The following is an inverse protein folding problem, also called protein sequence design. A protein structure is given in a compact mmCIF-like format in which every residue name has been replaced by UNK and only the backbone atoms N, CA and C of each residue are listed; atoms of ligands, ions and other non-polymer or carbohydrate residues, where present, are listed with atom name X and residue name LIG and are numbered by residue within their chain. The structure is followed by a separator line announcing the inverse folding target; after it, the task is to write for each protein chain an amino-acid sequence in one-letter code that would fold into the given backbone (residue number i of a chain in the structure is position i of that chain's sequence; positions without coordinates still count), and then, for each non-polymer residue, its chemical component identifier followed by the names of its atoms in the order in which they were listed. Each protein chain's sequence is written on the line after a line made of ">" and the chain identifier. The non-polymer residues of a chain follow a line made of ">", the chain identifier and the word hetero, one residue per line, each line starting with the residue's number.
data_IF_668045980835
#
_entry.id   IF_668045980835
#
_cell.length_a   1.000
_cell.length_b   1.000
_cell.length_c   1.000
_cell.angle_alpha   90.00
_cell.angle_beta   90.00
_cell.angle_gamma   90.00
#
_symmetry.space_group_name_H-M   'P 1'
#
loop_
_entity.id
_entity.type
_entity.pdbx_description
1 polymer ?
#
# COMPACT_ATOMS: atom_id res chain seq x y z
N UNK A 1 41.07 50.72 52.40
CA UNK A 1 39.53 51.47 52.12
C UNK A 1 39.86 52.53 51.38
N UNK A 2 39.97 52.67 49.97
CA UNK A 2 39.48 54.20 49.58
C UNK A 2 39.35 53.98 47.89
N UNK A 3 38.18 54.00 46.88
CA UNK A 3 38.01 53.43 45.45
C UNK A 3 38.77 55.31 44.61
N UNK A 4 39.15 54.99 43.42
CA UNK A 4 38.07 55.37 42.53
C UNK A 4 38.09 55.18 41.04
N UNK A 5 36.40 54.95 40.75
CA UNK A 5 36.35 55.71 39.34
C UNK A 5 37.45 54.41 37.82
N UNK A 6 36.17 54.25 36.60
CA UNK A 6 35.07 54.95 35.93
C UNK A 6 35.74 55.30 35.09
N UNK A 7 35.60 54.90 33.92
CA UNK A 7 35.54 54.87 32.03
C UNK A 7 36.52 55.63 31.46
N UNK A 8 37.09 55.14 30.52
CA UNK A 8 37.15 56.13 29.46
C UNK A 8 38.04 54.62 27.91
N UNK A 9 37.16 54.74 26.94
CA UNK A 9 37.32 55.23 25.70
C UNK A 9 37.93 54.25 24.54
N UNK A 10 37.69 54.24 23.28
CA UNK A 10 37.83 54.48 22.35
C UNK A 10 38.62 53.49 21.61
N UNK A 11 38.19 53.01 20.39
CA UNK A 11 39.05 52.46 19.10
C UNK A 11 39.64 51.62 18.87
N UNK A 12 38.79 50.92 17.76
CA UNK A 12 39.37 50.07 15.99
C UNK A 12 40.70 49.09 16.68
N UNK A 13 40.52 48.39 15.50
CA UNK A 13 41.00 48.13 14.27
C UNK A 13 40.62 46.17 13.43
N UNK A 14 40.19 47.18 11.88
CA UNK A 14 39.97 45.62 11.15
C UNK A 14 41.43 44.80 10.69
N UNK A 15 40.87 43.55 10.51
CA UNK A 15 41.72 43.09 9.18
C UNK A 15 40.75 41.87 8.75
N UNK A 16 40.55 42.00 7.26
CA UNK A 16 40.19 41.64 6.12
C UNK A 16 40.62 40.03 6.05
N UNK A 17 39.93 39.08 5.70
CA UNK A 17 40.39 37.83 5.18
C UNK A 17 40.09 37.95 4.04
N UNK A 18 40.55 38.25 2.44
CA UNK A 18 40.13 37.61 1.34
C UNK A 18 40.70 36.09 1.07
N UNK A 19 39.51 34.99 0.32
CA UNK A 19 39.66 34.26 -0.30
C UNK A 19 39.10 34.14 -1.65
N UNK A 20 39.30 34.89 -2.41
CA UNK A 20 38.79 34.47 -4.13
C UNK A 20 38.20 33.33 -4.39
N UNK A 21 37.00 32.79 -4.72
CA UNK A 21 36.92 32.85 -6.29
C UNK A 21 37.42 31.16 -7.08
N UNK A 22 36.79 30.52 -7.53
CA UNK A 22 36.09 30.59 -8.90
C UNK A 22 35.49 29.27 -9.51
N UNK A 23 34.20 29.15 -9.64
CA UNK A 23 34.27 27.94 -10.55
C UNK A 23 32.65 27.89 -10.90
N UNK A 24 32.54 28.88 -12.04
CA UNK A 24 31.38 29.02 -13.14
C UNK A 24 31.26 28.11 -13.80
N UNK A 25 30.02 27.65 -14.11
CA UNK A 25 29.11 26.57 -15.51
C UNK A 25 27.89 26.89 -15.38
N UNK A 26 27.54 27.63 -16.73
CA UNK A 26 25.66 27.48 -16.22
C UNK A 26 25.45 26.75 -17.78
N UNK A 27 23.90 27.08 -17.79
CA UNK A 27 23.00 25.78 -18.65
C UNK A 27 23.24 24.63 -18.19
N UNK A 28 21.53 23.92 -17.82
CA UNK A 28 20.26 24.15 -18.69
C UNK A 28 19.08 23.83 -17.25
N UNK A 29 18.00 24.81 -17.75
CA UNK A 29 16.57 24.37 -16.83
C UNK A 29 16.39 23.14 -17.24
N UNK A 30 16.91 22.29 -16.03
CA UNK A 30 16.15 20.64 -15.87
C UNK A 30 15.29 20.68 -14.99
N UNK A 31 14.27 20.62 -15.12
CA UNK A 31 13.29 20.21 -14.14
C UNK A 31 13.52 19.56 -13.09
N UNK A 32 14.43 19.64 -12.01
CA UNK A 32 14.79 18.92 -10.85
C UNK A 32 13.77 18.26 -10.02
N UNK A 33 12.69 17.70 -10.51
CA UNK A 33 11.66 16.59 -10.27
C UNK A 33 12.26 16.08 -8.55
N UNK A 34 12.24 16.53 -7.63
CA UNK A 34 12.07 16.34 -6.06
C UNK A 34 11.53 15.09 -5.90
N UNK A 35 12.58 13.79 -6.37
CA UNK A 35 11.59 12.51 -5.91
C UNK A 35 11.11 12.50 -4.85
N UNK A 36 10.08 11.30 -4.47
CA UNK A 36 9.20 11.40 -3.46
C UNK A 36 10.40 10.93 -2.29
N UNK A 37 10.39 11.20 -1.31
CA UNK A 37 11.14 11.13 -0.17
C UNK A 37 11.47 9.56 -0.37
N UNK A 38 12.31 8.81 0.17
CA UNK A 38 12.89 7.53 0.34
C UNK A 38 11.62 7.02 1.48
N UNK A 39 10.82 6.20 1.19
CA UNK A 39 10.22 5.33 1.88
C UNK A 39 11.11 4.52 3.16
N UNK A 40 10.31 5.08 4.08
CA UNK A 40 11.22 4.47 5.92
C UNK A 40 11.28 3.41 6.24
N UNK A 41 11.41 2.29 6.02
CA UNK A 41 11.73 0.96 6.10
C UNK A 41 10.61 1.05 7.31
N UNK A 42 9.42 -0.11 7.44
CA UNK A 42 8.98 -0.71 8.72
C UNK A 42 9.66 -1.94 9.30
N UNK A 43 9.98 -1.97 10.75
CA UNK A 43 10.88 -2.79 11.43
C UNK A 43 9.83 -3.41 12.24
N UNK A 44 10.08 -4.48 10.83
CA UNK A 44 9.17 -5.95 12.02
C UNK A 44 7.90 -6.31 12.15
N UNK A 45 7.04 -4.97 11.52
CA UNK A 45 6.16 -5.47 11.39
C UNK A 45 5.59 -5.87 10.00
N UNK A 46 6.35 -5.25 8.65
CA UNK A 46 6.71 -6.10 7.40
C UNK A 46 5.76 -7.66 7.47
N UNK A 47 4.64 -8.12 6.92
CA UNK A 47 4.19 -9.61 7.00
C UNK A 47 2.69 -9.41 5.71
N UNK A 48 2.39 -10.23 6.00
CA UNK A 48 1.09 -11.03 5.73
C UNK A 48 0.56 -11.68 6.89
N UNK A 49 -0.64 -10.94 7.50
CA UNK A 49 -1.40 -11.16 8.51
C UNK A 49 -2.34 -11.90 8.06
N UNK A 50 -3.27 -13.38 8.81
CA UNK A 50 -4.43 -13.48 8.99
C UNK A 50 -5.18 -13.51 10.22
N UNK A 51 -6.42 -13.82 10.17
CA UNK A 51 -7.39 -13.65 11.02
C UNK A 51 -8.40 -12.68 11.26
N UNK A 52 -9.01 -12.33 12.05
CA UNK A 52 -10.69 -11.87 12.04
C UNK A 52 -10.32 -10.40 12.95
N UNK A 53 -12.13 -10.11 13.10
CA UNK A 53 -12.05 -9.04 13.82
C UNK A 53 -12.72 -8.87 15.00
N UNK A 54 -12.90 -8.20 15.75
CA UNK A 54 -13.78 -8.86 16.89
C UNK A 54 -15.61 -8.41 16.78
N UNK A 55 -15.78 -8.02 15.72
CA UNK A 55 -17.08 -7.80 14.90
C UNK A 55 -17.28 -9.53 13.87
N UNK A 56 -16.35 -10.30 13.89
CA UNK A 56 -16.35 -11.66 13.03
C UNK A 56 -16.35 -11.79 11.22
N UNK A 57 -15.54 -10.54 11.46
CA UNK A 57 -15.10 -10.40 9.83
C UNK A 57 -13.50 -11.41 9.42
N UNK A 58 -13.40 -11.94 8.50
CA UNK A 58 -11.91 -12.65 8.25
C UNK A 58 -10.92 -11.62 7.45
N UNK A 59 -9.84 -11.19 7.69
CA UNK A 59 -9.11 -10.30 7.47
C UNK A 59 -7.86 -10.65 6.84
N UNK A 60 -7.45 -10.51 5.76
CA UNK A 60 -6.06 -10.50 5.44
C UNK A 60 -5.32 -9.09 5.05
N UNK A 61 -4.33 -9.12 5.59
CA UNK A 61 -3.62 -7.59 5.98
C UNK A 61 -2.38 -8.15 5.44
N UNK A 62 -1.71 -7.42 4.84
CA UNK A 62 -0.77 -7.05 3.92
C UNK A 62 0.49 -5.84 4.60
N UNK A 63 1.46 -5.77 5.25
CA UNK A 63 2.08 -4.75 5.69
C UNK A 63 3.71 -5.11 4.78
N UNK A 64 3.64 -3.91 3.94
CA UNK A 64 5.01 -3.86 3.06
C UNK A 64 5.87 -3.66 3.65
N UNK A 65 7.70 -3.53 3.34
CA UNK A 65 8.65 -3.29 3.91
C UNK A 65 8.30 -1.70 3.79
N UNK A 66 7.71 -0.92 3.14
CA UNK A 66 7.96 0.75 2.56
C UNK A 66 6.68 1.18 3.98
N UNK A 67 5.93 0.54 4.84
CA UNK A 67 4.88 0.50 5.36
C UNK A 67 3.85 0.79 4.79
N UNK A 68 3.38 0.75 2.78
CA UNK A 68 2.32 0.60 2.70
C UNK A 68 1.86 -0.20 3.13
N UNK A 69 0.19 -0.46 3.41
CA UNK A 69 -0.31 -1.33 3.86
C UNK A 69 -1.57 -1.37 2.93
N UNK A 70 -1.86 -2.98 2.94
CA UNK A 70 -3.32 -3.19 1.64
C UNK A 70 -4.14 -4.14 2.74
N UNK A 71 -5.43 -4.45 2.65
CA UNK A 71 -6.06 -4.85 3.27
C UNK A 71 -7.45 -5.93 2.49
N UNK A 72 -7.96 -6.80 2.92
CA UNK A 72 -8.97 -7.20 2.38
C UNK A 72 -10.21 -7.77 4.07
N UNK A 73 -11.07 -7.61 4.00
CA UNK A 73 -12.18 -8.57 4.69
C UNK A 73 -13.72 -8.88 4.16
N UNK A 74 -13.56 -9.91 4.72
CA UNK A 74 -14.82 -10.93 4.33
C UNK A 74 -15.64 -11.41 5.00
N UNK A 75 -16.52 -12.25 4.74
CA UNK A 75 -17.72 -12.85 5.82
C UNK A 75 -18.23 -14.12 4.75
N UNK A 76 -17.59 -15.21 5.39
CA UNK A 76 -18.02 -16.18 3.77
C UNK A 76 -17.05 -16.01 2.48
N UNK A 77 -17.94 -16.20 1.97
CA UNK A 77 -17.47 -16.08 0.09
C UNK A 77 -17.48 -14.75 -0.18
N UNK A 78 -18.20 -14.21 0.83
CA UNK A 78 -18.32 -12.41 0.61
C UNK A 78 -16.98 -11.45 0.66
N UNK A 79 -17.04 -10.63 -0.58
CA UNK A 79 -15.68 -9.55 0.00
C UNK A 79 -17.26 -8.87 0.61
N UNK A 80 -16.65 -8.13 1.57
CA UNK A 80 -17.35 -6.95 2.80
C UNK A 80 -16.31 -5.38 2.44
N UNK A 81 -14.83 -5.52 2.03
CA UNK A 81 -14.49 -4.01 2.01
C UNK A 81 -13.02 -4.28 1.85
N UNK A 82 -12.31 -3.45 1.61
CA UNK A 82 -10.23 -3.19 1.59
C UNK A 82 -10.24 -1.88 1.95
N UNK A 83 -8.92 -2.02 2.16
CA UNK A 83 -8.04 -1.03 3.06
C UNK A 83 -7.12 -0.43 2.32
N UNK A 84 -6.66 0.51 1.84
CA UNK A 84 -5.15 0.97 1.71
C UNK A 84 -4.61 2.08 2.57
N UNK A 85 -3.40 1.88 3.13
CA UNK A 85 -2.99 3.08 3.50
C UNK A 85 -1.66 2.56 4.28
N UNK A 86 -0.54 3.52 5.09
CA UNK A 86 0.39 3.63 5.55
C UNK A 86 0.62 3.37 6.73
N UNK A 87 1.52 2.27 7.23
CA UNK A 87 1.60 1.87 8.75
C UNK A 87 3.29 2.53 9.11
N UNK A 88 3.58 3.05 10.17
CA UNK A 88 4.90 3.02 10.75
C UNK A 88 4.99 2.49 12.05
N UNK A 89 6.03 2.00 11.90
CA UNK A 89 6.63 0.74 13.52
C UNK A 89 7.45 1.58 14.69
N UNK A 90 6.90 1.55 16.00
CA UNK A 90 7.88 2.42 16.86
C UNK A 90 8.18 0.95 17.82
N UNK A 91 9.99 1.38 18.37
CA UNK A 91 10.18 0.36 19.39
C UNK A 91 8.81 -0.21 20.20
N UNK A 92 9.46 -1.65 20.65
CA UNK A 92 8.35 -2.25 21.65
C UNK A 92 6.95 -2.78 20.76
N UNK A 93 7.42 -3.05 19.65
CA UNK A 93 6.07 -3.71 18.59
C UNK A 93 4.87 -2.75 18.61
N UNK A 94 5.23 -1.60 18.41
CA UNK A 94 4.05 -1.04 17.73
C UNK A 94 3.61 -0.59 17.10
N UNK A 95 2.53 -0.93 16.28
CA UNK A 95 2.26 -0.05 15.05
C UNK A 95 1.20 0.87 14.79
N UNK A 96 1.14 2.06 13.92
CA UNK A 96 0.99 2.75 13.89
C UNK A 96 0.03 3.56 12.84
N UNK A 97 -0.83 3.96 12.03
CA UNK A 97 -1.17 4.30 10.57
C UNK A 97 -2.46 4.48 10.26
N UNK A 98 -2.85 4.99 9.54
CA UNK A 98 -3.98 5.33 8.31
C UNK A 98 -4.08 5.11 7.27
N UNK A 99 -5.50 4.64 7.28
CA UNK A 99 -6.23 3.72 5.78
C UNK A 99 -7.32 4.22 5.31
N UNK A 100 -7.53 4.46 4.21
CA UNK A 100 -8.54 4.84 3.07
C UNK A 100 -9.33 3.06 2.81
N UNK A 101 -10.48 2.97 3.67
CA UNK A 101 -11.31 1.49 3.70
C UNK A 101 -12.63 1.73 3.21
N UNK A 102 -13.33 1.13 1.97
CA UNK A 102 -14.24 0.80 1.45
C UNK A 102 -15.00 -0.43 2.26
N UNK A 103 -16.30 0.18 2.29
CA UNK A 103 -17.12 -0.86 3.16
C UNK A 103 -18.41 -0.94 1.28
N UNK A 104 -18.21 -2.43 1.20
CA UNK A 104 -19.63 -2.41 -0.23
C UNK A 104 -21.00 -2.55 0.13
N UNK A 105 -20.52 -2.96 1.46
CA UNK A 105 -22.26 -3.24 2.20
C UNK A 105 -22.74 -2.07 1.86
N UNK A 106 -21.89 -0.80 2.35
CA UNK A 106 -22.43 0.81 2.99
C UNK A 106 -22.41 1.77 1.76
N UNK A 107 -22.84 1.18 0.17
CA UNK A 107 -22.64 2.26 -0.71
C UNK A 107 -21.40 2.41 -1.21
N UNK A 108 -20.68 1.54 -0.85
CA UNK A 108 -19.32 1.90 -1.03
C UNK A 108 -18.61 2.80 -0.69
N UNK A 109 -18.91 4.13 0.14
CA UNK A 109 -18.60 5.04 0.64
C UNK A 109 -17.25 4.71 1.45
N UNK A 110 -16.50 4.95 1.10
CA UNK A 110 -15.02 5.10 1.52
C UNK A 110 -14.81 6.27 2.33
N UNK A 111 -14.09 6.01 3.87
CA UNK A 111 -13.61 6.66 4.81
C UNK A 111 -12.41 6.50 5.39
N UNK A 112 -11.82 7.73 5.95
CA UNK A 112 -10.49 7.42 6.35
C UNK A 112 -10.62 7.01 7.75
N UNK A 113 -9.58 5.65 8.08
CA UNK A 113 -9.63 5.38 9.64
C UNK A 113 -7.91 5.80 9.93
N UNK A 114 -7.51 6.06 10.93
CA UNK A 114 -6.59 5.91 12.08
C UNK A 114 -6.41 4.65 12.65
N UNK A 115 -5.64 3.53 12.74
CA UNK A 115 -5.25 2.57 13.41
C UNK A 115 -3.87 2.92 14.56
N UNK A 116 -4.58 1.47 15.23
CA UNK A 116 -2.71 1.18 16.29
C UNK A 116 -3.08 0.14 17.01
N UNK A 117 -2.13 -0.06 17.47
CA UNK A 117 -1.80 -2.00 17.56
C UNK A 117 -0.54 -2.13 17.88
N UNK A 118 -0.57 -3.31 18.16
CA UNK A 118 1.02 -3.90 18.77
C UNK A 118 1.35 -5.36 17.32
N UNK A 119 2.26 -5.74 17.82
CA UNK A 119 3.06 -6.73 17.02
C UNK A 119 4.02 -7.29 17.57
N UNK A 120 3.82 -8.96 17.47
CA UNK A 120 5.39 -9.48 17.54
C UNK A 120 5.75 -10.09 16.34
N UNK A 121 7.22 -9.42 16.12
CA UNK A 121 7.30 -10.05 14.39
C UNK A 121 7.41 -11.23 14.05
N UNK A 122 6.88 -11.55 12.88
CA UNK A 122 6.31 -13.17 12.39
C UNK A 122 5.60 -14.12 13.08
N UNK A 123 4.70 -13.73 14.59
CA UNK A 123 3.67 -14.33 15.00
C UNK A 123 2.43 -13.76 15.60
N UNK A 124 2.37 -12.51 15.79
CA UNK A 124 1.05 -11.92 16.04
C UNK A 124 1.13 -10.45 15.76
N UNK A 125 0.08 -10.21 15.13
CA UNK A 125 -0.63 -8.89 15.18
C UNK A 125 -2.07 -8.41 15.74
N UNK A 126 -2.42 -7.27 16.43
CA UNK A 126 -3.05 -6.92 16.77
C UNK A 126 -3.54 -5.36 16.51
N UNK A 127 -4.58 -5.03 15.72
CA UNK A 127 -4.74 -3.76 15.25
C UNK A 127 -6.10 -3.32 16.00
N UNK A 128 -6.33 -2.17 16.52
CA UNK A 128 -7.74 -1.84 16.99
C UNK A 128 -7.87 -0.34 16.12
N UNK A 129 -8.71 -0.77 14.75
CA UNK A 129 -9.51 0.37 14.13
C UNK A 129 -11.04 1.09 15.24
N UNK A 130 -11.20 1.91 14.49
CA UNK A 130 -12.40 3.35 15.44
C UNK A 130 -13.41 2.68 16.17
N UNK A 131 -14.04 1.03 15.45
CA UNK A 131 -14.77 0.27 16.09
C UNK A 131 -14.76 -1.00 15.86
N UNK A 132 -13.58 -1.60 15.98
CA UNK A 132 -12.87 -3.14 15.64
C UNK A 132 -11.42 -3.14 16.09
N UNK A 133 -11.23 -4.43 16.14
CA UNK A 133 -9.90 -5.52 16.55
C UNK A 133 -9.88 -6.25 15.78
N UNK A 134 -8.68 -5.78 15.19
CA UNK A 134 -8.35 -7.14 14.09
C UNK A 134 -7.20 -7.70 14.96
N UNK A 135 -7.45 -9.18 15.55
CA UNK A 135 -6.25 -10.29 15.68
C UNK A 135 -6.10 -11.07 14.66
N UNK A 136 -4.47 -10.96 14.31
CA UNK A 136 -4.04 -12.00 12.89
C UNK A 136 -2.45 -12.26 13.26
N UNK A 137 -2.49 -14.29 12.92
CA UNK A 137 -1.60 -14.53 12.99
C UNK A 137 -0.16 -14.34 11.34
N UNK A 138 0.88 -14.51 11.65
CA UNK A 138 1.49 -14.20 10.68
C UNK A 138 1.38 -15.47 9.45
N UNK A 139 1.46 -15.13 8.18
CA UNK A 139 1.48 -15.87 7.00
C UNK A 139 3.01 -16.34 6.41
N UNK A 140 3.54 -17.48 6.84
CA UNK A 140 5.18 -17.71 6.23
C UNK A 140 4.65 -17.86 4.80
N UNK A 141 4.07 -17.90 4.30
CA UNK A 141 3.43 -17.62 1.97
C UNK A 141 4.50 -16.61 2.11
N UNK A 142 4.38 -15.27 2.77
CA UNK A 142 5.08 -13.93 2.59
C UNK A 142 6.39 -13.80 2.46
N UNK A 143 7.23 -15.26 3.04
CA UNK A 143 8.93 -14.86 2.98
C UNK A 143 8.79 -16.08 1.52
N UNK A 144 7.87 -16.57 0.65
CA UNK A 144 8.44 -17.18 -0.27
C UNK A 144 8.42 -16.24 -1.42
N UNK A 145 9.54 -16.16 -2.24
CA UNK A 145 9.46 -14.76 -3.36
C UNK A 145 8.66 -15.62 -4.97
N UNK A 146 7.71 -14.24 -4.91
CA UNK A 146 6.89 -14.21 -6.00
C UNK A 146 7.61 -14.00 -7.46
N UNK A 147 6.86 -15.29 -8.04
CA UNK A 147 7.26 -15.30 -9.52
C UNK A 147 6.35 -14.94 -10.85
N UNK A 148 6.68 -14.85 -11.97
CA UNK A 148 5.35 -14.23 -12.84
C UNK A 148 4.65 -15.65 -12.72
N UNK A 149 5.73 -16.77 -13.49
CA UNK A 149 4.76 -18.26 -13.48
C UNK A 149 4.37 -18.83 -12.68
N UNK A 150 4.87 -18.13 -10.80
CA UNK A 150 3.82 -18.92 -10.22
C UNK A 150 2.30 -18.24 -10.28
N UNK A 151 2.23 -17.19 -10.73
CA UNK A 151 0.55 -16.44 -10.51
C UNK A 151 -0.12 -16.75 -11.51
N UNK A 152 0.58 -17.03 -12.94
CA UNK A 152 -0.01 -17.12 -14.19
C UNK A 152 -0.75 -18.10 -14.52
N UNK A 153 -1.71 -18.45 -14.68
CA UNK A 153 -3.44 -19.15 -14.64
C UNK A 153 -4.77 -17.89 -15.03
N UNK A 154 -5.57 -18.99 -15.21
CA UNK A 154 -7.44 -18.75 -15.17
C UNK A 154 -7.31 -18.09 -14.03
N UNK A 155 -8.19 -17.58 -13.51
CA UNK A 155 -9.44 -17.02 -12.32
C UNK A 155 -10.30 -16.93 -11.94
N UNK A 156 -11.02 -17.67 -11.56
CA UNK A 156 -12.84 -17.31 -11.74
C UNK A 156 -13.06 -17.13 -10.00
N UNK A 157 -13.67 -15.53 -10.30
CA UNK A 157 -13.77 -15.03 -8.68
C UNK A 157 -14.82 -14.41 -8.31
N UNK A 158 -15.32 -13.46 -7.31
CA UNK A 158 -15.71 -12.52 -6.99
C UNK A 158 -15.19 -11.40 -7.24
N UNK A 159 -15.85 -10.33 -7.28
CA UNK A 159 -15.06 -8.72 -7.23
C UNK A 159 -15.78 -8.05 -5.85
N UNK A 160 -15.82 -7.13 -5.28
CA UNK A 160 -16.42 -6.62 -3.68
C UNK A 160 -17.20 -5.62 -4.64
N UNK A 161 -18.52 -5.57 -3.81
CA UNK A 161 -19.36 -4.81 -4.85
C UNK A 161 -20.04 -4.99 -5.68
N UNK A 162 -19.58 -5.88 -6.71
CA UNK A 162 -20.12 -5.94 -7.91
C UNK A 162 -20.75 -8.01 -7.87
N UNK A 163 -21.72 -7.52 -8.53
CA UNK A 163 -22.87 -8.97 -8.45
C UNK A 163 -22.32 -10.01 -9.37
N UNK A 164 -21.28 -9.47 -10.30
CA UNK A 164 -20.86 -10.85 -11.24
C UNK A 164 -19.77 -11.44 -11.09
N UNK A 165 -19.51 -12.66 -11.31
CA UNK A 165 -18.23 -13.01 -11.32
C UNK A 165 -17.12 -12.93 -12.33
N UNK A 166 -16.18 -12.65 -11.65
CA UNK A 166 -15.06 -12.15 -12.89
C UNK A 166 -14.33 -12.92 -13.15
N UNK A 167 -13.59 -13.54 -14.36
CA UNK A 167 -12.60 -14.54 -14.89
C UNK A 167 -11.67 -13.63 -14.98
N UNK A 168 -9.96 -13.91 -14.78
CA UNK A 168 -9.23 -13.09 -14.76
C UNK A 168 -7.69 -13.86 -15.55
N UNK A 169 -7.52 -13.86 -16.60
CA UNK A 169 -6.10 -14.51 -17.47
C UNK A 169 -4.83 -13.51 -16.69
N UNK A 170 -3.87 -14.24 -15.73
CA UNK A 170 -2.49 -13.92 -15.75
C UNK A 170 -1.39 -14.08 -17.00
N UNK A 171 -1.15 -14.17 -17.60
CA UNK A 171 -0.37 -14.49 -18.83
C UNK A 171 1.39 -14.74 -18.00
N UNK A 172 2.11 -15.63 -18.72
CA UNK A 172 3.21 -16.04 -17.88
C UNK A 172 4.49 -14.39 -18.25
N UNK A 173 4.08 -13.68 -19.21
CA UNK A 173 4.60 -12.39 -18.65
C UNK A 173 4.33 -11.69 -17.84
N UNK A 174 3.35 -11.98 -17.07
CA UNK A 174 2.06 -10.86 -16.06
C UNK A 174 1.26 -10.39 -16.67
N UNK A 175 1.19 -9.91 -18.18
CA UNK A 175 -0.45 -9.80 -18.41
C UNK A 175 -1.43 -9.83 -18.14
N UNK A 176 -2.40 -8.99 -17.63
CA UNK A 176 -3.47 -9.30 -16.87
C UNK A 176 -4.71 -9.20 -18.16
N UNK A 177 -5.94 -9.94 -18.03
CA UNK A 177 -6.82 -9.84 -19.11
C UNK A 177 -7.94 -10.25 -18.30
N UNK A 178 -9.40 -9.62 -18.35
CA UNK A 178 -10.47 -10.26 -18.26
C UNK A 178 -10.86 -11.44 -19.26
N UNK A 179 -11.27 -12.44 -19.16
CA UNK A 179 -11.38 -13.86 -19.76
C UNK A 179 -13.28 -13.95 -19.97
N UNK A 180 -14.11 -13.41 -20.93
CA UNK A 180 -15.22 -14.15 -21.04
C UNK A 180 -15.95 -13.89 -20.04
N UNK A 181 -17.69 -13.54 -20.30
CA UNK A 181 -17.98 -12.85 -21.84
C UNK A 181 -19.05 -11.78 -20.92
N UNK A 182 -18.08 -10.77 -20.42
CA UNK A 182 -18.70 -9.80 -20.26
C UNK A 182 -18.13 -8.51 -21.36
N UNK A 183 -18.79 -8.79 -22.18
CA UNK A 183 -18.75 -8.03 -23.69
C UNK A 183 -19.09 -6.52 -22.74
N UNK A 184 -19.49 -5.84 -21.76
CA UNK A 184 -19.85 -4.98 -21.26
C UNK A 184 -17.92 -4.48 -20.69
N UNK A 185 -17.48 -5.31 -19.87
CA UNK A 185 -16.62 -4.69 -19.27
C UNK A 185 -14.91 -6.16 -19.53
N UNK A 186 -14.17 -4.83 -20.02
CA UNK A 186 -12.33 -5.42 -19.92
C UNK A 186 -11.89 -4.92 -19.23
N UNK A 187 -11.33 -5.97 -18.67
CA UNK A 187 -9.97 -5.60 -17.92
C UNK A 187 -8.72 -5.92 -18.31
N UNK A 188 -8.26 -4.90 -18.37
CA UNK A 188 -6.32 -5.73 -18.76
C UNK A 188 -5.58 -4.61 -17.95
N UNK A 189 -3.97 -5.69 -17.79
CA UNK A 189 -3.13 -4.82 -16.95
C UNK A 189 -1.82 -5.66 -16.52
N UNK A 190 -1.14 -5.41 -15.74
CA UNK A 190 0.33 -6.14 -15.54
C UNK A 190 -0.16 -6.49 -13.78
N UNK A 191 0.71 -7.82 -13.92
CA UNK A 191 0.87 -8.46 -12.43
C UNK A 191 2.05 -8.92 -12.75
N UNK A 192 3.44 -8.35 -11.88
CA UNK A 192 4.74 -8.96 -11.62
C UNK A 192 5.08 -8.79 -10.35
N UNK A 193 6.38 -9.47 -10.29
CA UNK A 193 6.77 -9.66 -8.67
C UNK A 193 7.06 -8.49 -8.43
N UNK A 194 6.61 -7.95 -6.55
CA UNK A 194 7.40 -6.29 -6.39
C UNK A 194 8.96 -6.95 -5.99
N UNK A 195 9.49 -5.61 -5.93
CA UNK A 195 10.99 -5.94 -5.61
C UNK A 195 11.35 -5.94 -4.11
N UNK A 196 11.83 -6.36 -3.50
CA UNK A 196 12.28 -7.31 -2.21
C UNK A 196 12.05 -8.72 -1.96
N UNK A 197 11.50 -9.77 -2.74
CA UNK A 197 11.96 -10.93 -2.77
C UNK A 197 10.75 -11.22 -2.00
N UNK A 198 9.77 -10.84 -1.68
CA UNK A 198 8.26 -11.41 -1.12
C UNK A 198 7.33 -12.32 -1.69
N UNK A 199 6.34 -12.86 -0.73
CA UNK A 199 5.31 -13.19 -2.03
C UNK A 199 4.02 -12.66 -2.43
N UNK A 200 4.61 -11.07 -2.82
CA UNK A 200 3.68 -10.34 -3.04
C UNK A 200 4.17 -9.41 -4.88
N UNK A 201 2.73 -9.85 -5.41
CA UNK A 201 3.12 -9.17 -6.88
C UNK A 201 2.34 -7.54 -6.92
N UNK A 202 3.46 -6.89 -7.46
CA UNK A 202 2.48 -5.41 -8.09
C UNK A 202 1.51 -5.45 -9.25
N UNK A 203 0.69 -4.84 -8.65
CA UNK A 203 -0.92 -4.95 -9.89
C UNK A 203 -0.95 -3.60 -10.34
N UNK A 204 -1.53 -3.85 -11.32
CA UNK A 204 -2.31 -2.42 -12.05
C UNK A 204 -3.20 -3.02 -13.11
N UNK A 205 -4.04 -2.62 -13.40
CA UNK A 205 -5.52 -2.57 -13.96
C UNK A 205 -5.82 -1.33 -14.48
N UNK A 206 -6.52 -1.74 -15.55
CA UNK A 206 -7.67 -0.24 -16.49
C UNK A 206 -8.87 -1.16 -16.77
N UNK A 207 -10.08 -0.31 -16.82
CA UNK A 207 -11.09 -0.94 -17.07
C UNK A 207 -11.57 0.15 -18.60
N UNK A 208 -12.56 -0.98 -19.23
CA UNK A 208 -13.32 -0.44 -20.24
C UNK A 208 -14.29 -1.04 -20.70
N UNK A 209 -16.00 -0.03 -20.70
CA UNK A 209 -16.91 -0.71 -20.88
C UNK A 209 -17.70 -0.37 -19.63
N UNK A 210 -19.16 0.25 -19.93
CA UNK A 210 -19.72 0.43 -18.54
C UNK A 210 -20.73 -0.55 -17.97
N UNK A 211 -20.56 -2.07 -18.25
CA UNK A 211 -20.78 -3.06 -17.26
C UNK A 211 -19.28 -3.51 -16.09
N UNK A 212 -18.18 -2.07 -16.06
CA UNK A 212 -17.90 -2.69 -15.27
C UNK A 212 -17.61 -2.31 -13.89
N UNK A 213 -17.04 -2.99 -12.98
CA UNK A 213 -16.93 -3.00 -11.52
C UNK A 213 -16.86 -1.40 -11.16
N UNK A 214 -15.63 -0.69 -11.63
CA UNK A 214 -15.18 0.71 -12.03
C UNK A 214 -15.48 1.05 -13.04
N UNK A 215 -15.40 2.72 -12.87
CA UNK A 215 -16.38 3.10 -14.15
C UNK A 215 -15.26 3.05 -15.54
N UNK A 216 -15.74 3.37 -16.60
CA UNK A 216 -14.83 3.10 -17.80
C UNK A 216 -13.98 4.48 -17.27
N UNK A 217 -12.54 4.05 -18.31
CA UNK A 217 -11.64 4.80 -18.06
C UNK A 217 -10.92 4.64 -16.34
N UNK A 218 -11.71 4.01 -15.69
CA UNK A 218 -10.45 4.04 -14.74
C UNK A 218 -9.31 3.46 -14.26
N UNK A 219 -8.59 3.41 -13.82
CA UNK A 219 -7.15 2.89 -13.62
C UNK A 219 -6.84 2.68 -11.90
N UNK A 220 -6.20 1.15 -11.63
CA UNK A 220 -5.79 1.41 -10.44
C UNK A 220 -4.33 0.44 -10.36
N UNK A 221 -3.99 0.86 -9.34
CA UNK A 221 -2.51 0.35 -8.56
C UNK A 221 -2.72 -0.22 -7.41
N UNK A 222 -2.17 -1.53 -6.82
CA UNK A 222 -2.09 -2.52 -5.90
C UNK A 222 -1.55 -3.46 -5.72
N UNK A 223 -1.70 -4.47 -5.12
CA UNK A 223 -0.68 -5.85 -4.88
C UNK A 223 -2.00 -7.03 -5.52
N UNK A 224 -1.44 -8.20 -6.12
CA UNK A 224 -1.94 -9.58 -5.87
C UNK A 224 -1.00 -10.34 -4.92
N UNK A 225 -1.58 -11.07 -4.23
CA UNK A 225 -0.88 -11.96 -3.81
C UNK A 225 -1.36 -13.52 -3.72
N UNK A 226 -0.83 -14.58 -3.71
CA UNK A 226 -1.64 -16.22 -4.59
C UNK A 226 -0.86 -17.08 -2.98
N UNK A 227 -2.00 -17.81 -2.87
CA UNK A 227 -1.71 -18.66 -1.79
C UNK A 227 -2.59 -20.07 -2.09
N UNK A 228 -1.93 -20.85 -2.26
CA UNK A 228 -2.40 -22.03 -3.05
C UNK A 228 -2.83 -21.65 -4.50
N UNK A 229 -3.88 -22.01 -5.15
CA UNK A 229 -4.57 -21.53 -5.78
C UNK A 229 -5.25 -20.72 -5.99
N UNK A 230 -5.75 -19.48 -4.58
CA UNK A 230 -6.26 -18.39 -4.37
C UNK A 230 -5.62 -17.01 -4.85
N UNK A 231 -6.29 -16.30 -5.79
CA UNK A 231 -5.64 -14.96 -5.57
C UNK A 231 -6.58 -13.89 -5.08
N UNK A 232 -5.55 -13.12 -4.16
CA UNK A 232 -6.31 -11.66 -3.50
C UNK A 232 -5.39 -11.01 -4.71
N UNK A 233 -6.47 -9.91 -5.12
CA UNK A 233 -5.87 -8.59 -5.70
C UNK A 233 -6.74 -7.29 -4.77
N UNK A 234 -6.01 -6.48 -4.43
CA UNK A 234 -6.11 -5.26 -3.38
C UNK A 234 -5.84 -4.08 -4.18
N UNK A 235 -6.15 -3.19 -4.72
CA UNK A 235 -5.88 -2.08 -5.32
C UNK A 235 -7.18 -0.87 -5.08
N UNK A 236 -6.31 0.50 -5.80
CA UNK A 236 -7.47 1.38 -5.25
C UNK A 236 -6.70 2.38 -6.61
N UNK A 237 -7.34 3.41 -7.25
CA UNK A 237 -7.35 4.40 -7.83
C UNK A 237 -6.41 5.56 -6.87
N UNK A 238 -6.04 6.03 -8.22
CA UNK A 238 -5.12 7.31 -7.42
C UNK A 238 -6.04 8.46 -6.87
N UNK A 239 -7.51 8.47 -6.81
CA UNK A 239 -8.30 9.42 -6.25
C UNK A 239 -9.00 8.67 -4.59
N UNK A 240 -8.31 7.26 -4.24
CA UNK A 240 -8.44 7.04 -3.16
C UNK A 240 -9.86 6.74 -2.45
N UNK A 241 -10.91 6.54 -3.92
CA UNK A 241 -12.25 6.62 -3.74
C UNK A 241 -12.69 5.19 -4.30
N UNK A 242 -12.30 4.79 -5.35
CA UNK A 242 -12.31 3.64 -6.40
C UNK A 242 -11.67 2.43 -5.88
N UNK A 243 -11.99 1.33 -5.45
CA UNK A 243 -11.19 0.39 -5.23
C UNK A 243 -11.86 -0.91 -5.96
N UNK A 244 -11.17 -1.59 -6.63
CA UNK A 244 -11.00 -3.15 -6.85
C UNK A 244 -10.36 -3.78 -6.17
N UNK A 245 -11.37 -4.65 -6.26
CA UNK A 245 -11.04 -6.08 -4.70
C UNK A 245 -11.30 -7.46 -5.68
N UNK A 246 -10.37 -8.44 -6.07
CA UNK A 246 -10.99 -9.46 -6.78
C UNK A 246 -10.58 -10.79 -5.40
N UNK A 247 -11.30 -11.57 -5.86
CA UNK A 247 -10.62 -12.86 -5.06
C UNK A 247 -11.16 -13.53 -5.65
N UNK A 248 -10.35 -14.85 -6.12
CA UNK A 248 -10.83 -16.30 -7.27
C UNK A 248 -9.72 -17.10 -6.89
N UNK A 249 -10.11 -18.47 -7.87
CA UNK A 249 -9.11 -19.58 -7.88
C UNK A 249 -9.22 -19.95 -9.11
N UNK A 250 -7.90 -20.35 -9.48
CA UNK A 250 -7.34 -21.11 -10.70
C UNK A 250 -7.77 -23.32 -10.03
#
# INVERSE_FOLDING_TARGET
>A
MHTPRLLSAALALAAAALLSACGGGSKDDEDATVGPPPARPIAGAEGRWAGRTSTGYDVLMTVLDTGETWGVYTRGPDIHGAFHGSSTSGAGGRLRGSAAMIDFARASQVHSSLYEGSFTPKRQIEVGFVFDVFSGSYLPEYERPATALAIAGQYQGVVGGWPVPLALTINADGGLVSTYPSAACLVRGSVGPRPGGRGVHDMRASFTGDGCPLPHGSGVAGIAVLDGARLTITSVAPSLVDFFVFQGSR
#
